data_IF_223196815279
#
_entry.id   IF_223196815279
#
_cell.length_a   1.000
_cell.length_b   1.000
_cell.length_c   1.000
_cell.angle_alpha   90.00
_cell.angle_beta   90.00
_cell.angle_gamma   90.00
#
_symmetry.space_group_name_H-M   'P 1'
#
loop_
_entity.id
_entity.type
_entity.pdbx_description
1 polymer ?
#
# COMPACT_ATOMS: atom_id res chain seq x y z
N UNK A 1 -2.29 -35.16 3.13
CA UNK A 1 -2.31 -34.40 2.32
C UNK A 1 -2.16 -33.38 2.86
N UNK A 2 -1.37 -32.46 2.73
CA UNK A 2 -0.64 -31.17 3.33
C UNK A 2 -2.06 -29.81 2.46
N UNK A 3 -3.02 -29.28 3.16
CA UNK A 3 -4.19 -28.69 3.05
C UNK A 3 -2.83 -27.56 2.23
N UNK A 4 -3.17 -26.45 1.44
CA UNK A 4 -2.95 -25.38 1.35
C UNK A 4 -2.98 -24.93 1.60
N UNK A 5 -1.58 -23.64 2.72
CA UNK A 5 -1.91 -22.85 3.31
C UNK A 5 -2.19 -21.45 2.42
N UNK A 6 -2.75 -20.99 1.81
CA UNK A 6 -3.34 -20.08 1.44
C UNK A 6 -2.41 -18.60 2.12
N UNK A 7 -1.22 -18.25 1.21
CA UNK A 7 -0.46 -17.04 1.57
C UNK A 7 -1.15 -16.19 1.90
N UNK A 8 -1.34 -15.93 3.13
CA UNK A 8 -2.15 -14.43 3.53
C UNK A 8 -1.34 -13.51 3.87
N UNK A 9 -1.56 -12.54 2.38
CA UNK A 9 -0.65 -11.28 2.62
C UNK A 9 -1.33 -10.25 3.37
N UNK A 10 -0.25 -10.39 3.64
CA UNK A 10 -0.41 -8.63 5.00
C UNK A 10 -0.94 -7.81 4.40
N UNK A 11 -2.30 -7.15 5.26
CA UNK A 11 -2.72 -6.11 4.40
C UNK A 11 -1.71 -4.81 3.98
N UNK A 12 -0.66 -5.21 5.17
CA UNK A 12 0.80 -3.65 4.73
C UNK A 12 1.09 -4.06 3.83
N UNK A 13 1.79 -5.68 3.02
CA UNK A 13 1.92 -5.79 1.83
C UNK A 13 1.52 -5.44 0.65
N UNK A 14 0.09 -5.50 0.68
CA UNK A 14 -1.03 -4.91 -0.10
C UNK A 14 -0.93 -3.56 -0.38
N UNK A 15 -0.84 -2.74 0.58
CA UNK A 15 -1.26 -1.13 0.85
C UNK A 15 0.41 -0.79 0.09
N UNK A 16 1.66 -2.00 0.23
CA UNK A 16 2.95 -1.38 -0.38
C UNK A 16 2.59 -1.83 -1.89
N UNK A 17 2.12 -2.87 -2.35
CA UNK A 17 1.90 -3.06 -3.84
C UNK A 17 1.21 -1.82 -4.88
N UNK A 18 0.09 -1.56 -3.80
CA UNK A 18 -0.92 -0.76 -4.16
C UNK A 18 -0.12 0.98 -4.52
N UNK A 19 0.87 1.66 -3.39
CA UNK A 19 1.15 2.44 -3.73
C UNK A 19 2.31 2.04 -4.61
N UNK A 20 3.48 1.23 -4.94
CA UNK A 20 4.74 1.10 -5.93
C UNK A 20 3.78 1.24 -7.69
N UNK A 21 2.35 0.45 -7.43
CA UNK A 21 1.72 0.17 -8.70
C UNK A 21 1.42 1.78 -9.08
N UNK A 22 0.83 2.60 -7.84
CA UNK A 22 0.66 4.22 -8.05
C UNK A 22 1.70 5.19 -8.70
N UNK A 23 2.65 4.58 -8.04
CA UNK A 23 4.41 4.90 -8.78
C UNK A 23 4.63 4.93 -9.86
N UNK A 24 4.22 3.66 -10.47
CA UNK A 24 4.72 3.29 -11.74
C UNK A 24 3.67 4.24 -13.06
N UNK A 25 2.38 4.47 -12.17
CA UNK A 25 1.57 5.19 -13.01
C UNK A 25 1.87 6.28 -13.34
N UNK A 26 2.41 7.26 -12.43
CA UNK A 26 2.80 8.73 -12.35
C UNK A 26 4.19 8.83 -13.86
N UNK A 27 5.08 7.79 -13.81
CA UNK A 27 5.98 7.87 -14.85
C UNK A 27 5.47 7.41 -15.88
N UNK A 28 4.40 6.36 -16.18
CA UNK A 28 4.58 5.40 -17.28
C UNK A 28 3.14 6.03 -18.07
N UNK A 29 2.29 6.81 -17.50
CA UNK A 29 1.16 7.24 -18.17
C UNK A 29 1.48 8.58 -18.51
N UNK A 30 0.93 8.58 -20.02
CA UNK A 30 1.14 9.65 -21.00
C UNK A 30 0.05 10.80 -20.40
N UNK A 31 -1.32 10.35 -20.00
CA UNK A 31 -2.01 11.28 -19.59
C UNK A 31 -1.83 11.94 -18.28
N UNK A 32 -1.70 13.40 -18.71
CA UNK A 32 -1.44 14.64 -16.80
C UNK A 32 -2.44 14.23 -15.46
N UNK A 33 -3.77 13.73 -16.44
CA UNK A 33 -4.78 13.67 -15.07
C UNK A 33 -4.14 12.54 -14.35
N UNK A 34 -4.50 11.46 -15.32
CA UNK A 34 -3.76 10.01 -14.40
C UNK A 34 -2.84 10.26 -13.33
N UNK A 35 -1.55 11.24 -14.29
CA UNK A 35 -0.16 11.16 -13.74
C UNK A 35 -0.36 11.73 -11.82
N UNK A 36 -1.20 12.66 -11.85
CA UNK A 36 -1.57 13.54 -10.84
C UNK A 36 -2.81 12.73 -9.93
N UNK A 37 -3.39 11.91 -10.36
CA UNK A 37 -4.29 11.16 -9.44
C UNK A 37 -3.59 9.62 -9.14
N UNK A 38 -2.52 8.94 -10.10
CA UNK A 38 -1.29 8.28 -9.05
C UNK A 38 -0.41 9.16 -8.32
N UNK A 39 -0.31 9.93 -8.12
CA UNK A 39 0.45 10.43 -6.97
C UNK A 39 -0.21 10.83 -6.01
N UNK A 40 -1.53 11.51 -6.06
CA UNK A 40 -2.65 11.50 -5.12
C UNK A 40 -2.31 10.08 -4.12
N UNK A 41 -2.55 8.93 -5.10
CA UNK A 41 -2.83 7.73 -4.05
C UNK A 41 -1.70 7.26 -3.39
N UNK A 42 -0.45 7.23 -4.16
CA UNK A 42 0.48 6.59 -4.13
C UNK A 42 0.72 7.52 -2.38
N UNK A 43 0.29 8.80 -2.33
CA UNK A 43 0.93 9.87 -0.85
C UNK A 43 -0.15 9.65 0.18
N UNK A 44 -1.70 9.01 -0.46
CA UNK A 44 -2.77 8.97 0.55
C UNK A 44 -1.83 7.39 1.39
N UNK A 45 -2.17 6.50 0.64
CA UNK A 45 -1.04 5.07 0.74
C UNK A 45 0.34 5.15 1.61
N UNK A 46 0.82 6.12 1.60
CA UNK A 46 2.06 6.05 2.25
C UNK A 46 1.55 6.88 3.59
N UNK A 47 0.27 7.67 3.90
CA UNK A 47 0.17 8.08 4.85
C UNK A 47 -0.65 7.18 6.45
N UNK A 48 -1.44 6.32 5.12
CA UNK A 48 -1.88 5.20 5.33
C UNK A 48 -1.06 4.33 6.43
N UNK A 49 0.46 3.41 5.55
CA UNK A 49 0.92 3.00 6.07
C UNK A 49 1.08 3.44 7.01
N UNK A 50 1.83 4.71 7.11
CA UNK A 50 2.51 5.70 8.52
C UNK A 50 1.50 5.25 9.98
N UNK A 51 0.25 5.57 9.69
CA UNK A 51 -0.84 5.61 10.49
C UNK A 51 -1.16 4.11 11.04
N UNK A 52 -1.09 3.15 10.30
CA UNK A 52 -0.97 1.64 10.73
C UNK A 52 0.50 1.55 11.64
N UNK A 53 1.04 1.53 11.12
CA UNK A 53 2.70 1.49 11.59
C UNK A 53 2.46 1.76 12.71
N UNK A 54 1.98 3.35 13.17
CA UNK A 54 2.22 4.22 14.29
C UNK A 54 1.13 3.56 15.30
N UNK A 55 -0.27 3.07 14.80
CA UNK A 55 -1.14 2.00 15.51
C UNK A 55 -0.89 0.78 16.31
N UNK A 56 0.10 0.15 15.60
CA UNK A 56 1.14 -0.80 16.30
C UNK A 56 2.08 -0.80 16.73
N UNK A 57 2.46 0.33 16.92
CA UNK A 57 3.64 0.56 17.99
C UNK A 57 2.78 1.49 19.70
N UNK A 58 1.91 1.74 19.02
CA UNK A 58 1.26 2.46 20.53
C UNK A 58 0.38 1.39 21.31
N UNK A 59 0.03 0.09 21.17
CA UNK A 59 -0.63 -0.64 21.25
C UNK A 59 0.28 -1.23 22.51
N UNK A 60 0.08 -1.52 23.52
CA UNK A 60 0.78 -2.28 24.39
C UNK A 60 0.75 -3.76 24.18
N UNK A 61 1.59 -4.75 25.09
CA UNK A 61 2.01 -5.71 24.81
C UNK A 61 0.41 -6.40 25.75
N UNK A 62 -0.90 -7.11 25.27
CA UNK A 62 -1.21 -7.79 26.38
C UNK A 62 -0.71 -8.94 26.94
#
# INVERSE_FOLDING_TARGET
MTRPRRARISTEALLNAARRAAERLTQLSRDPEVRREAANVAQAVTRLLNAIRRASRERPPE
#
